data_IF_924260951040
#
_entry.id   IF_924260951040
#
_cell.length_a   1.000
_cell.length_b   1.000
_cell.length_c   1.000
_cell.angle_alpha   90.00
_cell.angle_beta   90.00
_cell.angle_gamma   90.00
#
_symmetry.space_group_name_H-M   'P 1'
#
loop_
_entity.id
_entity.type
_entity.pdbx_description
1 polymer ?
#
# COMPACT_ATOMS: atom_id res chain seq x y z
N UNK A 1 -5.58 34.97 24.38
CA UNK A 1 -5.62 32.91 24.37
C UNK A 1 -6.42 33.09 23.02
N UNK A 2 -6.04 32.10 22.30
CA UNK A 2 -7.19 31.49 21.42
C UNK A 2 -8.23 30.85 22.13
N UNK A 3 -9.50 31.36 21.52
CA UNK A 3 -10.86 31.09 22.21
C UNK A 3 -10.67 29.45 22.06
N UNK A 4 -11.67 28.69 22.83
CA UNK A 4 -11.26 27.02 22.85
C UNK A 4 -12.26 26.68 21.71
N UNK A 5 -13.17 27.62 20.99
CA UNK A 5 -13.63 27.39 19.35
C UNK A 5 -13.00 26.72 18.53
N UNK A 6 -11.68 27.74 18.74
CA UNK A 6 -10.65 28.05 17.48
C UNK A 6 -10.29 26.45 17.04
N UNK A 7 -9.50 26.05 18.56
CA UNK A 7 -8.22 24.72 18.66
C UNK A 7 -9.71 23.62 18.15
N UNK A 8 -11.14 23.29 18.49
CA UNK A 8 -12.31 22.31 18.13
C UNK A 8 -12.15 22.72 16.49
N UNK A 9 -12.83 23.75 16.23
CA UNK A 9 -12.24 23.42 14.66
C UNK A 9 -11.50 23.42 13.63
N UNK A 10 -10.16 23.49 14.19
CA UNK A 10 -9.15 22.95 13.56
C UNK A 10 -8.49 21.44 14.09
N UNK A 11 -9.33 20.98 14.92
CA UNK A 11 -9.35 19.63 14.87
C UNK A 11 -10.50 18.76 14.20
N UNK A 12 -11.43 19.60 14.28
CA UNK A 12 -12.61 19.03 13.17
C UNK A 12 -12.72 19.05 11.96
N UNK A 13 -11.67 20.17 11.06
CA UNK A 13 -11.60 20.08 10.28
C UNK A 13 -10.29 19.16 9.45
N UNK A 14 -9.62 18.78 10.74
CA UNK A 14 -8.14 17.78 10.53
C UNK A 14 -8.84 16.40 10.29
N UNK A 15 -10.11 16.06 11.42
CA UNK A 15 -10.66 14.74 11.17
C UNK A 15 -11.30 14.68 9.63
N UNK A 16 -11.64 15.67 9.66
CA UNK A 16 -12.94 15.74 8.10
C UNK A 16 -11.66 15.60 6.92
N UNK A 17 -10.66 16.36 6.77
CA UNK A 17 -10.11 15.97 5.85
C UNK A 17 -8.87 14.83 5.90
N UNK A 18 -8.75 14.08 7.06
CA UNK A 18 -7.99 12.74 7.21
C UNK A 18 -9.55 11.94 7.05
N UNK A 19 -10.68 12.08 7.10
CA UNK A 19 -11.80 11.44 6.76
C UNK A 19 -12.35 11.41 5.05
N UNK A 20 -11.87 12.40 4.33
CA UNK A 20 -12.35 12.81 3.56
C UNK A 20 -11.22 12.08 2.05
N UNK A 21 -9.98 12.23 2.69
CA UNK A 21 -8.50 11.42 2.10
C UNK A 21 -8.63 9.99 1.98
N UNK A 22 -9.70 9.64 1.63
CA UNK A 22 -10.09 8.32 1.07
C UNK A 22 -10.38 8.28 -0.14
N UNK A 23 -10.33 8.96 -0.98
CA UNK A 23 -10.04 8.99 -2.57
C UNK A 23 -8.69 8.45 -2.33
N UNK A 24 -8.90 7.22 -3.32
CA UNK A 24 -7.55 6.10 -3.34
C UNK A 24 -7.29 6.38 -4.75
N UNK A 25 -6.77 8.01 -4.96
CA UNK A 25 -6.10 8.11 -6.27
C UNK A 25 -4.95 7.68 -5.87
N UNK A 26 -4.31 7.28 -6.77
CA UNK A 26 -3.04 6.86 -7.72
C UNK A 26 -2.03 7.69 -8.36
N UNK A 27 -1.21 8.47 -7.57
CA UNK A 27 -0.75 9.42 -8.32
C UNK A 27 0.36 8.90 -9.22
N UNK A 28 1.06 9.43 -9.87
CA UNK A 28 2.67 9.31 -10.92
C UNK A 28 3.65 9.41 -9.93
N UNK A 29 4.82 8.75 -10.10
CA UNK A 29 5.57 9.14 -9.16
C UNK A 29 6.58 10.57 -9.66
N UNK A 30 6.96 11.10 -8.79
CA UNK A 30 7.77 12.33 -9.66
C UNK A 30 8.95 12.73 -8.55
N UNK A 31 9.56 11.77 -7.05
CA UNK A 31 11.00 11.79 -7.12
C UNK A 31 11.52 11.72 -8.04
N UNK A 32 12.93 12.58 -7.62
CA UNK A 32 13.93 12.29 -7.95
C UNK A 32 15.33 11.27 -7.55
N UNK A 33 14.85 10.56 -6.72
CA UNK A 33 15.03 9.53 -5.89
C UNK A 33 15.70 8.61 -6.63
N UNK A 34 16.53 7.75 -7.04
CA UNK A 34 16.74 6.85 -7.67
C UNK A 34 16.48 4.80 -6.99
N UNK A 35 15.73 5.67 -6.16
CA UNK A 35 15.34 4.44 -4.89
C UNK A 35 13.98 4.04 -5.92
N UNK A 36 13.57 2.29 -4.90
CA UNK A 36 12.68 1.70 -5.69
C UNK A 36 11.24 2.35 -5.90
N UNK A 37 10.56 2.13 -7.11
CA UNK A 37 9.35 2.91 -7.24
C UNK A 37 8.56 1.32 -8.19
N UNK A 38 7.30 2.01 -7.87
CA UNK A 38 6.35 0.51 -8.89
C UNK A 38 6.35 1.46 -10.66
N UNK A 39 6.49 0.44 -11.21
CA UNK A 39 6.36 0.50 -12.24
C UNK A 39 5.16 0.06 -12.83
N UNK A 40 4.20 0.14 -13.50
CA UNK A 40 3.28 -0.49 -13.87
C UNK A 40 2.02 0.78 -14.21
N UNK A 41 1.22 0.54 -14.32
CA UNK A 41 -0.71 0.94 -14.72
C UNK A 41 -1.31 0.83 -13.57
N UNK A 42 -2.01 2.01 -13.53
CA UNK A 42 -2.95 2.05 -12.46
C UNK A 42 -4.34 2.43 -13.19
N UNK A 43 -5.65 2.35 -12.76
CA UNK A 43 -6.99 3.00 -13.19
C UNK A 43 -7.97 3.06 -11.86
N UNK A 44 -8.73 4.30 -12.55
CA UNK A 44 -9.99 4.76 -11.32
C UNK A 44 -11.18 4.79 -12.48
N UNK A 45 -12.14 3.96 -12.34
CA UNK A 45 -13.16 3.54 -12.55
C UNK A 45 -14.49 3.85 -12.02
N UNK A 46 -15.12 4.66 -12.57
CA UNK A 46 -16.50 5.09 -12.22
C UNK A 46 -17.50 4.53 -11.99
N UNK A 47 -18.33 3.41 -11.57
CA UNK A 47 -19.44 2.86 -11.86
C UNK A 47 -20.37 3.28 -11.92
N UNK A 48 -20.90 4.13 -10.82
CA UNK A 48 -21.85 4.76 -11.32
C UNK A 48 -22.52 5.75 -12.48
N UNK A 49 -24.12 5.52 -12.70
CA UNK A 49 -24.63 6.51 -13.75
C UNK A 49 -23.98 8.08 -13.06
N UNK A 50 -23.82 8.67 -14.01
CA UNK A 50 -24.15 10.17 -14.10
C UNK A 50 -25.36 11.00 -13.24
N UNK A 51 -25.32 11.39 -12.23
CA UNK A 51 -26.37 12.36 -11.71
C UNK A 51 -26.57 11.00 -9.72
N UNK A 52 -26.51 10.36 -9.95
CA UNK A 52 -26.83 8.98 -9.11
C UNK A 52 -26.41 9.59 -8.26
N UNK A 53 -27.30 9.28 -6.70
CA UNK A 53 -26.84 9.18 -5.19
C UNK A 53 -25.97 7.93 -5.27
N UNK A 54 -26.16 7.14 -5.72
CA UNK A 54 -25.27 5.85 -5.45
C UNK A 54 -23.78 6.07 -6.71
N UNK A 55 -23.04 6.31 -5.77
CA UNK A 55 -21.22 6.23 -6.43
C UNK A 55 -20.49 5.12 -5.89
N UNK A 56 -20.22 4.05 -7.18
CA UNK A 56 -19.36 3.24 -7.25
C UNK A 56 -17.53 3.66 -7.49
N UNK A 57 -16.61 2.98 -7.08
CA UNK A 57 -15.51 4.00 -7.42
C UNK A 57 -14.79 2.39 -7.56
N UNK A 58 -14.01 1.95 -8.48
CA UNK A 58 -12.70 1.06 -8.79
C UNK A 58 -12.01 1.42 -9.45
N UNK A 59 -10.85 1.67 -8.25
CA UNK A 59 -9.52 1.49 -8.19
C UNK A 59 -8.75 0.40 -8.20
N UNK A 60 -7.70 0.10 -9.41
CA UNK A 60 -7.09 -1.05 -9.08
C UNK A 60 -4.99 -0.34 -9.75
N UNK A 61 -4.22 -1.66 -9.64
CA UNK A 61 -2.74 -1.34 -10.12
C UNK A 61 -2.24 -2.83 -9.84
N UNK A 62 -1.58 -2.64 -10.82
CA UNK A 62 -0.68 -3.65 -11.67
C UNK A 62 0.95 -3.29 -11.93
N UNK A 63 1.88 -3.85 -11.42
CA UNK A 63 3.15 -3.13 -11.41
C UNK A 63 3.98 -4.57 -11.33
N UNK A 64 4.99 -4.77 -12.27
CA UNK A 64 5.93 -5.60 -12.81
C UNK A 64 7.63 -5.21 -12.79
N UNK A 65 8.28 -5.56 -11.75
CA UNK A 65 9.70 -4.97 -11.98
C UNK A 65 10.68 -6.07 -11.69
N UNK A 66 12.06 -5.49 -11.87
CA UNK A 66 13.09 -6.77 -11.50
C UNK A 66 13.24 -5.32 -10.18
N UNK A 67 14.01 -6.63 -8.98
CA UNK A 67 14.38 -5.98 -7.71
C UNK A 67 15.79 -6.32 -7.68
N UNK A 68 16.31 -5.38 -6.94
CA UNK A 68 17.86 -5.64 -6.43
C UNK A 68 17.40 -6.40 -5.02
N UNK A 69 18.17 -7.55 -4.83
CA UNK A 69 18.02 -8.48 -3.72
C UNK A 69 19.67 -9.06 -3.35
N UNK A 70 20.07 -9.03 -2.16
CA UNK A 70 20.87 -10.09 -1.59
C UNK A 70 20.45 -11.79 -1.42
N UNK A 71 20.80 -12.32 -2.33
CA UNK A 71 20.66 -13.65 -2.11
C UNK A 71 21.42 -14.86 -1.06
N UNK A 72 20.32 -15.81 -0.58
CA UNK A 72 21.22 -16.89 0.56
C UNK A 72 22.06 -17.79 -0.55
N UNK A 73 22.62 -18.33 0.05
CA UNK A 73 23.47 -19.77 -0.73
C UNK A 73 22.38 -20.49 -1.15
N UNK A 74 21.11 -20.67 -0.93
CA UNK A 74 20.23 -21.83 -1.66
C UNK A 74 19.22 -20.84 -2.94
N UNK A 75 20.35 -19.85 -3.03
CA UNK A 75 19.09 -18.86 -4.07
C UNK A 75 17.58 -17.73 -3.05
N UNK A 76 17.40 -18.37 -2.28
CA UNK A 76 16.74 -17.68 -1.34
C UNK A 76 16.66 -16.12 -1.28
N UNK A 77 15.92 -15.14 -0.78
CA UNK A 77 16.05 -13.69 -0.75
C UNK A 77 16.04 -13.53 0.57
N UNK A 78 17.56 -13.14 1.39
CA UNK A 78 17.91 -12.71 2.59
C UNK A 78 17.05 -11.12 3.29
N UNK A 79 17.69 -10.49 1.77
CA UNK A 79 17.21 -8.67 2.09
C UNK A 79 16.85 -8.50 0.69
N UNK A 80 15.79 -7.39 0.27
CA UNK A 80 15.85 -6.72 -0.48
C UNK A 80 16.35 -5.47 -0.37
N UNK A 81 17.48 -4.68 -1.34
CA UNK A 81 18.09 -3.21 -1.34
C UNK A 81 17.02 -2.40 -2.02
N UNK A 82 16.58 -1.48 -1.63
CA UNK A 82 15.76 -0.21 -1.63
C UNK A 82 16.35 1.34 -2.19
N UNK A 83 17.71 1.02 -2.16
CA UNK A 83 18.28 2.20 -2.09
C UNK A 83 18.97 2.50 -3.88
N UNK A 84 19.43 1.29 -4.65
CA UNK A 84 19.07 1.60 -6.00
C UNK A 84 20.46 1.77 -6.44
N UNK A 85 21.53 1.59 -5.49
CA UNK A 85 23.17 1.87 -5.75
C UNK A 85 23.72 0.57 -6.21
N UNK A 86 23.89 1.01 -7.39
CA UNK A 86 24.91 -0.08 -8.18
C UNK A 86 26.42 0.61 -8.24
N UNK A 87 27.47 0.94 -7.50
CA UNK A 87 28.53 1.48 -7.64
C UNK A 87 29.40 0.52 -7.07
N UNK A 88 29.63 -0.39 -6.37
CA UNK A 88 30.44 -1.43 -6.07
C UNK A 88 30.24 -3.21 -6.75
N UNK A 89 31.10 -3.78 -7.04
CA UNK A 89 31.08 -4.94 -7.35
C UNK A 89 30.25 -5.55 -6.26
N UNK A 90 29.93 -5.53 -5.25
CA UNK A 90 28.87 -6.17 -4.33
C UNK A 90 27.76 -6.11 -4.62
N UNK A 91 27.14 -4.38 -4.95
CA UNK A 91 25.98 -4.14 -5.36
C UNK A 91 25.61 -4.44 -6.42
N UNK A 92 26.67 -4.51 -7.74
CA UNK A 92 26.62 -4.83 -8.98
C UNK A 92 26.13 -6.55 -9.34
N UNK A 93 26.49 -7.33 -8.21
CA UNK A 93 26.30 -8.56 -8.19
C UNK A 93 24.48 -8.80 -7.82
N UNK A 94 23.94 -7.47 -7.12
CA UNK A 94 22.64 -7.80 -6.33
C UNK A 94 21.66 -7.14 -7.21
N UNK A 95 22.33 -6.44 -8.29
CA UNK A 95 21.49 -5.94 -9.53
C UNK A 95 20.19 -6.31 -10.53
N UNK A 96 19.05 -6.39 -10.37
CA UNK A 96 18.24 -6.78 -10.86
C UNK A 96 17.87 -8.54 -10.80
N UNK A 97 18.42 -9.26 -9.66
CA UNK A 97 19.05 -10.45 -10.25
C UNK A 97 17.47 -11.12 -9.13
N UNK A 98 16.30 -10.78 -9.15
CA UNK A 98 15.00 -11.05 -8.54
C UNK A 98 13.86 -10.53 -9.56
N UNK A 99 12.69 -10.67 -9.44
CA UNK A 99 11.25 -9.97 -9.86
C UNK A 99 10.61 -10.05 -9.43
N UNK A 100 9.41 -9.25 -8.99
CA UNK A 100 8.91 -8.47 -7.94
C UNK A 100 7.15 -8.39 -8.87
N UNK A 101 6.18 -8.92 -8.58
CA UNK A 101 4.55 -8.36 -9.26
C UNK A 101 3.80 -8.12 -7.96
N UNK A 102 3.38 -6.51 -8.16
CA UNK A 102 2.14 -6.18 -7.38
C UNK A 102 0.71 -6.04 -7.97
N UNK A 103 -0.23 -6.17 -7.53
CA UNK A 103 -1.43 -6.09 -7.74
C UNK A 103 -2.22 -5.89 -6.86
N UNK A 104 -3.15 -4.99 -7.17
CA UNK A 104 -3.97 -4.61 -5.83
C UNK A 104 -5.33 -3.90 -6.81
N UNK A 105 -6.44 -4.26 -5.87
CA UNK A 105 -7.49 -3.48 -6.17
C UNK A 105 -8.50 -2.59 -5.12
N UNK A 106 -9.17 -1.73 -5.14
CA UNK A 106 -9.99 -0.62 -4.22
C UNK A 106 -11.46 -0.78 -4.90
N UNK A 107 -12.56 -1.00 -4.17
CA UNK A 107 -13.88 -0.71 -4.45
C UNK A 107 -14.34 -0.14 -3.47
N UNK A 108 -14.98 0.99 -3.87
CA UNK A 108 -15.60 2.38 -2.69
C UNK A 108 -16.73 2.30 -2.88
N UNK A 109 -17.78 2.45 -2.59
CA UNK A 109 -19.26 2.48 -2.38
C UNK A 109 -19.39 3.82 -1.20
N UNK A 110 -20.52 4.83 -2.02
CA UNK A 110 -20.67 6.26 -1.27
C UNK A 110 -22.04 6.66 -1.60
N UNK A 111 -23.29 7.04 -0.31
CA UNK A 111 -24.48 6.95 -0.19
C UNK A 111 -24.70 7.63 0.59
N UNK A 112 -25.29 9.41 0.38
CA UNK A 112 -26.04 9.76 1.39
C UNK A 112 -25.34 9.65 2.87
N UNK A 113 -23.59 10.14 2.88
CA UNK A 113 -22.82 10.38 3.83
C UNK A 113 -22.28 8.13 4.34
N UNK A 114 -23.07 7.93 3.66
CA UNK A 114 -22.13 6.10 4.23
C UNK A 114 -21.40 6.24 2.78
N UNK A 115 -20.74 5.76 3.45
CA UNK A 115 -19.32 4.91 2.75
C UNK A 115 -18.39 3.45 2.98
N UNK A 116 -18.60 2.30 2.15
CA UNK A 116 -18.08 1.20 2.31
C UNK A 116 -16.99 1.15 1.28
N UNK A 117 -15.95 0.77 1.82
CA UNK A 117 -14.70 0.61 1.23
C UNK A 117 -13.51 -1.05 1.05
N UNK A 118 -13.63 -2.40 0.36
CA UNK A 118 -12.48 -3.27 0.08
C UNK A 118 -11.45 -3.03 -0.58
N UNK A 119 -10.20 -3.18 -0.07
CA UNK A 119 -9.25 -3.07 -0.43
C UNK A 119 -8.89 -4.59 -0.39
N UNK A 120 -7.76 -4.68 -1.63
CA UNK A 120 -7.28 -6.49 -1.23
C UNK A 120 -5.45 -5.77 -2.75
N UNK A 121 -4.68 -6.26 -1.81
CA UNK A 121 -3.29 -6.42 -2.19
C UNK A 121 -2.26 -7.74 -2.41
N UNK A 122 -2.26 -7.90 -3.33
CA UNK A 122 -1.18 -9.75 -3.53
C UNK A 122 0.33 -8.44 -4.10
N UNK A 123 1.09 -9.56 -3.52
CA UNK A 123 2.33 -8.80 -3.68
C UNK A 123 3.29 -10.86 -4.23
N UNK A 124 3.79 -10.65 -5.18
CA UNK A 124 4.50 -12.18 -5.43
C UNK A 124 5.94 -11.60 -6.09
N UNK A 125 7.23 -13.05 -5.36
CA UNK A 125 8.18 -12.32 -5.71
C UNK A 125 8.51 -13.52 -6.40
N UNK A 126 9.75 -13.80 -7.67
CA UNK A 126 9.68 -14.90 -8.05
C UNK A 126 10.54 -15.88 -7.06
N UNK A 127 11.49 -15.21 -6.06
CA UNK A 127 12.20 -16.23 -5.14
C UNK A 127 11.70 -15.98 -3.61
N UNK A 128 11.28 -16.80 -2.86
CA UNK A 128 10.85 -16.48 -1.74
C UNK A 128 11.78 -16.04 -0.65
N UNK A 129 11.30 -15.12 0.17
CA UNK A 129 11.74 -13.95 1.06
C UNK A 129 12.41 -15.71 2.35
N UNK A 130 13.69 -15.19 2.28
CA UNK A 130 13.99 -16.03 3.87
C UNK A 130 15.32 -15.43 4.32
N UNK A 131 15.09 -14.49 5.15
CA UNK A 131 16.27 -13.38 5.88
C UNK A 131 16.59 -14.27 7.05
N UNK A 132 16.04 -15.49 7.54
CA UNK A 132 16.71 -16.27 8.37
C UNK A 132 17.03 -17.57 8.43
N UNK A 133 18.54 -17.91 7.04
CA UNK A 133 17.80 -19.06 6.51
C UNK A 133 18.26 -20.61 7.43
N UNK A 134 18.88 -19.97 8.81
CA UNK A 134 19.30 -20.95 9.40
C UNK A 134 18.10 -21.30 10.50
N UNK A 135 17.19 -20.07 10.54
CA UNK A 135 16.20 -20.54 11.57
C UNK A 135 16.83 -19.68 12.74
N UNK A 136 17.79 -19.24 13.12
CA UNK A 136 18.40 -19.47 14.57
C UNK A 136 16.73 -18.08 15.45
N UNK A 137 16.69 -18.76 16.60
CA UNK A 137 15.15 -18.25 17.51
C UNK A 137 16.10 -16.95 17.82
N UNK A 138 17.39 -16.75 18.17
CA UNK A 138 18.21 -15.12 18.71
C UNK A 138 18.11 -14.01 17.84
N UNK A 139 17.90 -14.40 16.48
CA UNK A 139 17.70 -13.48 15.23
C UNK A 139 16.55 -12.33 15.37
N UNK A 140 16.90 -11.16 15.04
CA UNK A 140 16.05 -10.49 14.93
C UNK A 140 14.65 -10.38 13.88
N UNK A 141 15.26 -11.22 12.99
CA UNK A 141 14.28 -11.53 11.82
C UNK A 141 13.94 -12.69 11.31
N UNK A 142 13.84 -13.33 12.77
CA UNK A 142 13.06 -14.20 12.68
C UNK A 142 11.63 -13.96 12.84
N UNK A 143 11.03 -12.78 13.26
CA UNK A 143 9.41 -12.45 12.58
C UNK A 143 9.35 -12.10 11.17
N UNK A 144 10.57 -11.79 10.38
CA UNK A 144 10.09 -11.21 8.93
C UNK A 144 9.72 -12.31 8.19
N UNK A 145 8.95 -11.56 6.86
CA UNK A 145 8.42 -12.52 6.35
C UNK A 145 9.10 -13.20 5.64
N UNK A 146 8.27 -14.80 5.22
CA UNK A 146 8.66 -15.22 5.00
C UNK A 146 8.14 -16.35 3.66
N UNK A 147 8.72 -16.48 2.61
CA UNK A 147 7.24 -17.02 0.92
C UNK A 147 7.53 -15.93 0.04
N UNK A 148 7.27 -16.38 -1.07
CA UNK A 148 7.06 -15.21 -2.10
C UNK A 148 5.77 -14.96 -2.78
N UNK A 149 4.60 -15.12 -1.70
CA UNK A 149 3.29 -15.05 -2.04
C UNK A 149 3.00 -14.47 -0.53
N UNK A 150 2.07 -12.74 -0.54
CA UNK A 150 1.89 -12.12 0.38
C UNK A 150 0.34 -11.38 -0.31
N UNK A 151 -0.69 -11.37 0.54
CA UNK A 151 -1.55 -10.59 0.64
C UNK A 151 -2.28 -10.03 1.08
N UNK A 152 -3.20 -9.01 1.68
CA UNK A 152 -3.63 -8.54 2.58
C UNK A 152 -4.97 -7.75 2.03
N UNK A 153 -5.87 -7.72 3.09
CA UNK A 153 -7.18 -7.15 2.60
C UNK A 153 -7.70 -6.53 3.52
N UNK A 154 -8.33 -5.43 3.07
CA UNK A 154 -8.97 -4.41 4.16
C UNK A 154 -10.44 -4.34 3.85
N UNK A 155 -11.47 -3.49 5.24
CA UNK A 155 -12.74 -3.14 4.62
C UNK A 155 -12.58 -2.19 5.72
N UNK A 156 -13.03 -1.32 4.95
CA UNK A 156 -13.20 0.59 5.57
C UNK A 156 -14.86 0.89 5.39
N UNK A 157 -15.22 1.64 6.47
CA UNK A 157 -16.67 1.69 6.36
C UNK A 157 -16.55 3.03 7.47
N UNK A 158 -18.11 3.95 7.17
CA UNK A 158 -17.76 5.02 7.64
C UNK A 158 -19.54 5.90 7.47
N UNK A 159 -20.45 6.53 8.42
CA UNK A 159 -21.43 7.07 8.10
C UNK A 159 -21.20 8.50 8.75
N UNK A 160 -21.78 9.57 8.25
CA UNK A 160 -21.73 10.55 8.66
C UNK A 160 -23.27 11.40 8.64
N UNK A 161 -23.53 11.60 9.38
CA UNK A 161 -25.35 12.20 9.45
C UNK A 161 -25.07 13.27 10.61
N UNK A 162 -25.14 14.65 10.21
CA UNK A 162 -25.85 15.77 10.73
C UNK A 162 -24.28 16.10 11.84
N UNK A 163 -24.55 15.92 12.85
CA UNK A 163 -23.66 15.93 14.00
C UNK A 163 -22.87 14.72 14.78
N UNK A 164 -22.89 13.25 14.00
CA UNK A 164 -22.64 12.27 14.15
C UNK A 164 -21.89 11.76 13.20
N UNK A 165 -20.33 11.35 13.52
CA UNK A 165 -19.59 10.12 12.46
C UNK A 165 -19.27 9.03 13.23
N UNK A 166 -18.82 8.39 12.28
CA UNK A 166 -18.79 6.83 12.90
C UNK A 166 -18.04 6.47 11.83
N UNK A 167 -16.18 5.67 11.94
CA UNK A 167 -15.47 5.14 11.22
C UNK A 167 -14.80 4.01 11.62
N UNK A 168 -14.44 3.37 11.00
CA UNK A 168 -13.53 1.99 11.18
C UNK A 168 -12.83 1.38 10.02
N UNK A 169 -12.29 0.65 10.46
CA UNK A 169 -11.29 -0.12 9.16
C UNK A 169 -10.50 -1.65 9.76
N UNK A 170 -10.98 -2.31 9.30
CA UNK A 170 -10.23 -4.06 9.76
C UNK A 170 -9.35 -4.52 8.23
N UNK A 171 -8.15 -4.79 8.59
CA UNK A 171 -7.50 -5.62 8.14
C UNK A 171 -6.78 -6.62 8.41
N UNK A 172 -6.23 -7.61 7.17
CA UNK A 172 -5.53 -9.01 7.81
C UNK A 172 -4.09 -8.47 7.61
#
# INVERSE_FOLDING_TARGET
QPSPNKASNIIKQIMLSSMNNHDATITGHSSRSDGEHFLGLANTLDLGKKGSINKWTLTSFWSYRKIDATLNKDGSISTISTTGYHRTPTEMEKKNNSSSLNAGAHINYKRNGLYIGASMVYNWIDRPLNPNPNNNPNSYRTYYAKGGDFWNASINYGYISGKFTFSGETAT
#
